data_IF_054165935034
#
_entry.id   IF_054165935034
#
_cell.length_a   1.000
_cell.length_b   1.000
_cell.length_c   1.000
_cell.angle_alpha   90.00
_cell.angle_beta   90.00
_cell.angle_gamma   90.00
#
_symmetry.space_group_name_H-M   'P 1'
#
loop_
_entity.id
_entity.type
_entity.pdbx_description
1 polymer ?
#
# COMPACT_ATOMS: atom_id res chain seq x y z
N UNK A 1 -4.25 4.24 -0.14
CA UNK A 1 -2.96 4.42 -0.43
C UNK A 1 -2.30 6.03 -0.94
N UNK A 2 -3.53 6.74 -1.05
CA UNK A 2 -2.79 8.01 -1.65
C UNK A 2 -1.68 8.65 -0.80
N UNK A 3 -1.51 8.30 0.72
CA UNK A 3 -0.76 8.66 1.60
C UNK A 3 0.77 8.33 1.22
N UNK A 4 0.66 7.60 0.38
CA UNK A 4 2.25 7.21 -0.05
C UNK A 4 3.47 8.18 -0.39
N UNK A 5 4.48 8.36 0.29
CA UNK A 5 5.22 9.62 -0.38
C UNK A 5 6.13 9.22 -1.70
N UNK A 6 6.27 10.11 -2.74
CA UNK A 6 7.28 10.46 -3.64
C UNK A 6 8.29 9.16 -4.09
N UNK A 7 8.74 8.99 -3.09
CA UNK A 7 9.96 7.86 -3.13
C UNK A 7 9.25 6.54 -3.19
N UNK A 8 7.79 6.33 -2.58
CA UNK A 8 7.62 4.85 -2.69
C UNK A 8 6.52 4.81 -4.00
N UNK A 9 6.14 6.13 -4.76
CA UNK A 9 4.62 5.67 -5.50
C UNK A 9 5.49 6.45 -6.87
N UNK A 10 6.99 6.99 -7.25
CA UNK A 10 7.08 7.47 -8.47
C UNK A 10 8.19 6.14 -8.84
N UNK A 11 8.08 5.49 -10.15
CA UNK A 11 8.72 4.80 -10.70
C UNK A 11 10.17 5.63 -10.85
N UNK A 12 10.98 4.41 -11.23
CA UNK A 12 12.27 5.25 -11.44
C UNK A 12 12.59 5.68 -13.36
N UNK A 13 11.40 5.99 -13.57
CA UNK A 13 11.21 6.16 -15.33
C UNK A 13 11.70 7.27 -15.69
N UNK A 14 11.55 8.18 -16.94
CA UNK A 14 11.52 9.21 -17.08
C UNK A 14 10.02 10.21 -16.74
N UNK A 15 10.65 11.26 -16.28
CA UNK A 15 9.55 12.09 -15.39
C UNK A 15 8.40 12.56 -16.36
N UNK A 16 8.38 12.69 -17.47
CA UNK A 16 7.28 13.05 -18.51
C UNK A 16 6.20 12.06 -18.54
N UNK A 17 6.35 10.76 -18.23
CA UNK A 17 5.65 9.45 -18.06
C UNK A 17 4.76 10.06 -16.84
N UNK A 18 5.48 10.21 -15.90
CA UNK A 18 4.84 10.59 -14.27
C UNK A 18 3.71 12.11 -14.38
N UNK A 19 4.39 12.81 -15.09
CA UNK A 19 3.49 14.08 -15.26
C UNK A 19 2.24 14.20 -16.44
N UNK A 20 2.13 13.81 -17.51
CA UNK A 20 1.48 13.51 -18.83
C UNK A 20 0.60 12.56 -18.56
N UNK A 21 1.01 11.50 -18.03
CA UNK A 21 0.51 10.26 -18.14
C UNK A 21 0.00 9.57 -16.88
N UNK A 22 0.47 9.98 -15.84
CA UNK A 22 0.26 9.59 -14.21
C UNK A 22 0.75 8.38 -14.33
N UNK A 23 1.74 7.74 -14.61
CA UNK A 23 2.33 6.84 -14.84
C UNK A 23 3.02 6.63 -13.08
N UNK A 24 2.53 5.99 -12.17
CA UNK A 24 2.93 5.67 -10.74
C UNK A 24 2.21 4.27 -10.39
N UNK A 25 2.73 3.91 -8.80
CA UNK A 25 2.06 3.42 -8.23
C UNK A 25 1.08 3.59 -7.30
N UNK A 26 -0.37 3.32 -7.67
CA UNK A 26 -1.76 3.04 -7.03
C UNK A 26 -1.23 2.28 -5.77
N UNK A 27 -1.75 0.92 -6.10
CA UNK A 27 -1.67 -0.03 -5.10
C UNK A 27 -3.16 -0.16 -4.72
N UNK A 28 -3.56 -1.66 -4.89
CA UNK A 28 -4.83 -1.92 -4.74
C UNK A 28 -4.90 -2.41 -3.02
N UNK A 29 -6.37 -3.13 -2.79
CA UNK A 29 -6.75 -3.87 -1.73
C UNK A 29 -6.86 -2.67 -0.01
N UNK A 30 -6.93 -1.61 -0.45
CA UNK A 30 -6.53 -0.07 0.37
C UNK A 30 -7.58 -0.53 1.39
N UNK A 31 -8.81 -0.47 1.06
CA UNK A 31 -9.90 -0.59 2.10
C UNK A 31 -9.72 -1.74 2.91
N UNK A 32 -9.43 -2.90 2.40
CA UNK A 32 -9.17 -4.62 3.63
C UNK A 32 -7.43 -3.78 4.18
N UNK A 33 -6.48 -2.86 4.05
CA UNK A 33 -4.82 -3.01 4.32
C UNK A 33 -5.78 -1.94 5.36
N UNK A 34 -6.26 -0.79 5.33
CA UNK A 34 -6.91 0.21 6.31
C UNK A 34 -7.86 -0.50 7.24
N UNK A 35 -8.46 -1.26 7.13
CA UNK A 35 -9.45 -1.78 8.05
C UNK A 35 -8.80 -3.15 9.11
N UNK A 36 -7.62 -3.85 8.34
CA UNK A 36 -6.87 -4.83 8.76
C UNK A 36 -6.27 -3.93 10.13
N UNK A 37 -5.42 -2.86 9.66
CA UNK A 37 -4.79 -1.99 10.23
C UNK A 37 -5.06 -1.10 11.88
N UNK A 38 -6.79 -1.01 11.38
CA UNK A 38 -7.29 -0.33 12.29
C UNK A 38 -7.88 -1.68 13.19
N UNK A 39 -8.39 -2.47 13.05
CA UNK A 39 -8.57 -4.14 14.23
C UNK A 39 -7.43 -4.36 14.70
N UNK A 40 -6.16 -3.95 13.97
CA UNK A 40 -4.87 -4.49 15.12
C UNK A 40 -4.64 -3.79 15.78
N UNK A 41 -5.00 -2.30 15.84
CA UNK A 41 -4.52 -1.31 16.49
C UNK A 41 -5.63 -1.62 17.73
N UNK A 42 -6.66 -1.44 17.54
CA UNK A 42 -7.69 -2.08 18.53
C UNK A 42 -7.52 -3.21 19.50
N UNK A 43 -6.99 -4.22 18.92
CA UNK A 43 -6.75 -5.32 19.14
C UNK A 43 -5.52 -5.49 20.52
N UNK A 44 -4.54 -4.57 19.97
CA UNK A 44 -3.65 -4.07 20.69
C UNK A 44 -3.58 -3.06 21.99
N UNK A 45 -5.02 -2.28 21.65
CA UNK A 45 -5.21 -1.25 23.11
C UNK A 45 -4.45 0.16 22.57
N UNK A 46 -4.23 0.20 21.13
CA UNK A 46 -2.59 0.65 20.61
C UNK A 46 -3.52 2.13 19.97
N UNK A 47 -2.92 3.37 20.32
CA UNK A 47 -3.32 4.54 19.41
C UNK A 47 -2.75 4.09 17.89
N UNK A 48 -3.59 4.27 17.05
CA UNK A 48 -3.24 3.71 15.44
C UNK A 48 -1.94 4.61 15.07
N UNK A 49 -1.82 6.04 15.43
CA UNK A 49 -0.68 6.89 15.53
C UNK A 49 0.50 6.61 15.78
N UNK A 50 0.84 5.35 17.25
CA UNK A 50 1.67 5.29 17.51
C UNK A 50 2.72 3.51 16.75
N UNK A 51 1.43 2.90 16.23
CA UNK A 51 2.10 1.76 15.55
C UNK A 51 2.43 1.99 13.89
N UNK A 52 3.23 1.17 13.73
CA UNK A 52 4.54 0.53 12.22
C UNK A 52 3.46 -0.85 12.33
N UNK A 53 2.91 -0.83 11.12
CA UNK A 53 2.44 -2.58 11.12
C UNK A 53 2.72 -2.47 9.08
N UNK A 54 2.47 -4.28 9.19
CA UNK A 54 2.84 -4.59 7.99
C UNK A 54 1.79 -5.50 7.75
N UNK A 55 0.62 -5.29 6.70
CA UNK A 55 -0.34 -6.10 7.05
C UNK A 55 -0.41 -6.98 5.35
N UNK A 56 -0.58 -8.27 5.34
CA UNK A 56 -0.81 -8.88 4.48
C UNK A 56 -2.24 -9.28 3.89
N UNK A 57 -2.40 -8.84 2.84
CA UNK A 57 -3.71 -9.72 2.15
C UNK A 57 -3.29 -10.54 0.79
N UNK A 58 -3.81 -11.44 1.50
CA UNK A 58 -3.55 -12.85 0.60
C UNK A 58 -5.21 -13.65 0.75
N UNK A 59 -5.49 -13.28 -0.83
CA UNK A 59 -6.52 -13.91 -1.58
C UNK A 59 -5.74 -14.48 -3.29
N UNK A 60 -7.11 -14.32 -4.37
CA UNK A 60 -6.87 -14.94 -4.87
C UNK A 60 -5.59 -13.88 -5.93
N UNK A 61 -5.90 -12.20 -5.89
CA UNK A 61 -5.15 -11.22 -5.46
C UNK A 61 -4.54 -10.98 -4.45
N UNK A 62 -2.78 -10.85 -3.94
CA UNK A 62 -2.47 -10.68 -3.06
C UNK A 62 -1.56 -9.61 -2.69
N UNK A 63 -1.43 -8.31 -1.87
CA UNK A 63 -0.65 -7.84 -1.77
C UNK A 63 -0.04 -7.03 -0.37
N UNK A 64 0.76 -6.92 -0.35
CA UNK A 64 1.46 -6.14 1.13
C UNK A 64 1.50 -4.56 1.57
N UNK A 65 1.17 -4.09 2.51
CA UNK A 65 1.12 -3.04 2.54
C UNK A 65 1.83 -2.44 3.96
N UNK A 66 2.97 -1.50 3.96
CA UNK A 66 3.73 -1.16 4.83
C UNK A 66 2.74 0.38 5.44
N UNK A 67 2.91 0.63 6.79
CA UNK A 67 2.01 1.31 7.26
C UNK A 67 2.32 1.88 8.73
N UNK A 68 2.90 3.33 8.43
CA UNK A 68 3.35 4.40 9.63
C UNK A 68 2.33 5.18 10.07
N UNK A 69 1.86 5.27 11.72
CA UNK A 69 0.95 5.65 12.12
C UNK A 69 -0.20 5.72 11.57
N UNK A 70 -0.94 4.72 11.36
CA UNK A 70 -2.09 4.36 10.28
C UNK A 70 -1.98 5.22 9.07
N UNK A 71 -0.85 5.33 8.71
CA UNK A 71 -0.52 5.92 7.03
C UNK A 71 0.07 4.84 5.86
N UNK A 72 -0.67 4.14 5.05
CA UNK A 72 -0.10 3.26 4.16
C UNK A 72 1.43 4.43 3.65
N UNK A 73 2.20 3.79 4.03
CA UNK A 73 3.90 4.42 3.71
C UNK A 73 4.56 3.53 2.29
N UNK A 74 3.71 2.51 1.94
CA UNK A 74 4.16 1.66 0.79
C UNK A 74 3.02 0.77 0.49
N UNK A 75 3.61 0.64 -0.65
CA UNK A 75 2.32 -1.27 -0.83
C UNK A 75 2.91 -2.11 -2.03
N UNK A 76 2.76 -3.41 -2.03
CA UNK A 76 3.20 -4.19 -3.00
C UNK A 76 2.34 -3.65 -4.66
N UNK A 77 1.14 -3.82 -4.66
CA UNK A 77 1.14 -3.49 -6.11
C UNK A 77 1.16 -2.03 -6.57
N UNK A 78 0.81 -2.01 -7.92
CA UNK A 78 1.69 -1.04 -8.88
C UNK A 78 0.77 -0.53 -9.40
N UNK A 79 0.89 -0.02 -10.37
CA UNK A 79 0.00 1.17 -11.18
C UNK A 79 -0.86 0.18 -11.39
N UNK A 80 -0.84 -1.05 -11.91
CA UNK A 80 -1.91 -2.15 -11.97
C UNK A 80 -1.71 -3.26 -10.63
N UNK A 81 -2.65 -3.82 -10.63
CA UNK A 81 -2.73 -5.03 -9.76
C UNK A 81 -1.70 -5.92 -9.79
N UNK A 82 -1.17 -5.92 -10.99
CA UNK A 82 0.13 -7.10 -11.31
C UNK A 82 1.33 -6.97 -10.53
N UNK A 83 1.73 -5.85 -9.88
CA UNK A 83 2.98 -5.85 -9.45
C UNK A 83 3.03 -6.25 -8.06
N UNK A 84 4.28 -7.16 -7.91
CA UNK A 84 4.33 -7.15 -6.35
C UNK A 84 4.24 -9.03 -5.84
N UNK A 85 3.17 -9.41 -5.09
CA UNK A 85 3.73 -10.88 -4.63
C UNK A 85 2.91 -11.87 -5.70
N UNK A 86 3.57 -13.42 -5.57
CA UNK A 86 2.50 -14.30 -6.40
C UNK A 86 0.99 -14.45 -6.11
N UNK A 87 0.43 -14.30 -6.97
CA UNK A 87 -0.83 -14.39 -7.11
C UNK A 87 -1.90 -15.85 -7.58
N UNK A 88 -3.26 -16.02 -7.29
CA UNK A 88 -3.43 -17.40 -8.09
C UNK A 88 -3.07 -17.55 -9.19
N UNK A 89 -3.21 -16.33 -10.09
CA UNK A 89 -3.12 -16.81 -11.75
C UNK A 89 -2.62 -15.74 -12.02
#
# INVERSE_FOLDING_TARGET
>A
HQSMPAQAFRYALPEALYRQHHVRRYGFHGTSHKFVAEKAAEYLQADPATLNQITLHLGNGCSATAIAGGRSVDTSMGMTPLEGLVMGT
#
